data_IF_924624682102
#
_entry.id   IF_924624682102
#
_cell.length_a   1.000
_cell.length_b   1.000
_cell.length_c   1.000
_cell.angle_alpha   90.00
_cell.angle_beta   90.00
_cell.angle_gamma   90.00
#
_symmetry.space_group_name_H-M   'P 1'
#
loop_
_entity.id
_entity.type
_entity.pdbx_description
1 polymer ?
#
# COMPACT_ATOMS: atom_id res chain seq x y z
N UNK A 1 3.81 10.39 0.10
CA UNK A 1 4.16 10.01 1.73
C UNK A 1 4.60 8.26 1.42
N UNK A 2 3.53 7.41 0.87
CA UNK A 2 3.81 5.89 0.98
C UNK A 2 5.11 5.67 -0.03
N UNK A 3 5.22 6.05 -1.48
CA UNK A 3 6.29 5.80 -2.69
C UNK A 3 7.32 6.64 -2.20
N UNK A 4 7.41 7.64 -1.29
CA UNK A 4 8.80 8.49 -1.25
C UNK A 4 9.19 7.53 -0.08
N UNK A 5 8.39 6.77 0.89
CA UNK A 5 9.41 6.10 2.09
C UNK A 5 9.40 4.77 1.58
N UNK A 6 9.22 4.02 0.68
CA UNK A 6 9.86 3.40 -0.49
C UNK A 6 10.74 3.12 -0.96
N UNK A 7 10.75 4.31 -1.52
CA UNK A 7 12.01 4.98 -2.35
C UNK A 7 13.06 5.23 -1.59
N UNK A 8 13.00 5.44 -0.66
CA UNK A 8 14.14 6.10 0.55
C UNK A 8 14.50 4.36 1.04
N UNK A 9 13.29 3.37 1.22
CA UNK A 9 13.96 2.40 1.61
C UNK A 9 14.78 1.63 0.59
N UNK A 10 14.46 1.94 -0.52
CA UNK A 10 15.12 1.08 -1.60
C UNK A 10 14.27 -0.11 -2.16
N UNK A 11 12.97 -0.05 -1.83
CA UNK A 11 11.94 -0.71 -2.39
C UNK A 11 10.85 -0.22 -3.74
N UNK A 12 10.46 -1.17 -4.87
CA UNK A 12 9.60 -0.43 -5.29
C UNK A 12 8.34 -0.54 -4.79
N UNK A 13 7.39 0.27 -4.78
CA UNK A 13 6.15 0.51 -4.08
C UNK A 13 5.11 -0.11 -5.14
N UNK A 14 5.78 0.12 -6.68
CA UNK A 14 4.83 -0.72 -7.60
C UNK A 14 4.83 -2.25 -7.88
N UNK A 15 5.69 -3.01 -7.06
CA UNK A 15 6.23 -4.25 -7.39
C UNK A 15 5.62 -5.40 -8.24
N UNK A 16 4.50 -5.17 -8.52
CA UNK A 16 3.38 -5.93 -8.80
C UNK A 16 3.38 -5.85 -9.93
N UNK A 17 3.45 -4.71 -10.74
CA UNK A 17 3.39 -4.71 -12.09
C UNK A 17 4.64 -5.05 -12.91
N UNK A 18 5.68 -5.35 -12.13
CA UNK A 18 7.36 -5.55 -12.39
C UNK A 18 7.28 -6.93 -12.35
N UNK A 19 6.51 -8.01 -11.68
CA UNK A 19 7.07 -8.87 -11.61
C UNK A 19 7.28 -10.18 -12.43
N UNK A 20 6.33 -9.95 -13.52
CA UNK A 20 6.83 -10.68 -14.93
C UNK A 20 7.98 -10.56 -15.49
N UNK A 21 8.63 -9.37 -15.63
CA UNK A 21 9.78 -9.07 -16.09
C UNK A 21 10.56 -9.69 -14.92
N UNK A 22 10.76 -9.36 -13.78
CA UNK A 22 12.13 -9.38 -12.79
C UNK A 22 11.81 -11.10 -12.95
N UNK A 23 11.00 -11.90 -13.05
CA UNK A 23 10.97 -13.22 -13.36
C UNK A 23 11.19 -13.91 -14.63
N UNK A 24 11.00 -13.15 -15.47
CA UNK A 24 11.77 -13.54 -16.98
C UNK A 24 13.08 -13.15 -16.49
N UNK A 25 13.78 -12.47 -16.05
CA UNK A 25 15.25 -11.79 -16.09
C UNK A 25 15.96 -12.51 -15.34
N UNK A 26 15.20 -13.38 -14.60
CA UNK A 26 16.18 -14.31 -13.26
C UNK A 26 16.15 -15.72 -13.89
N UNK A 27 15.60 -15.56 -15.54
CA UNK A 27 16.04 -16.85 -16.32
C UNK A 27 14.87 -17.78 -16.30
N UNK A 28 13.42 -17.75 -16.06
CA UNK A 28 12.55 -18.03 -16.01
C UNK A 28 11.52 -17.79 -17.19
N UNK A 29 11.44 -18.76 -17.90
CA UNK A 29 10.39 -19.44 -19.19
C UNK A 29 9.48 -19.31 -19.33
N UNK A 30 8.45 -20.39 -18.36
CA UNK A 30 7.34 -21.08 -17.86
C UNK A 30 6.83 -19.86 -16.84
N UNK A 31 6.16 -18.74 -17.23
CA UNK A 31 5.72 -17.20 -16.77
C UNK A 31 4.22 -17.07 -17.14
N UNK A 32 3.70 -17.18 -16.32
CA UNK A 32 2.00 -16.95 -15.79
C UNK A 32 2.03 -15.64 -14.73
N UNK A 33 1.45 -14.25 -15.51
CA UNK A 33 0.94 -13.24 -14.89
C UNK A 33 -0.57 -12.96 -14.48
N UNK A 34 -1.21 -12.94 -13.46
CA UNK A 34 -2.12 -12.79 -12.94
C UNK A 34 -2.62 -10.99 -12.32
N UNK A 35 -3.75 -10.95 -11.87
CA UNK A 35 -4.18 -9.80 -11.37
C UNK A 35 -5.20 -10.41 -9.92
N UNK A 36 -5.05 -9.79 -8.76
CA UNK A 36 -6.56 -10.23 -7.93
C UNK A 36 -6.26 -8.45 -7.04
N UNK A 37 -8.16 -8.04 -6.98
CA UNK A 37 -8.03 -7.12 -6.09
C UNK A 37 -8.72 -7.52 -4.86
N UNK A 38 -8.10 -6.71 -3.82
CA UNK A 38 -9.16 -6.18 -2.58
C UNK A 38 -9.88 -4.75 -2.99
N UNK A 39 -11.21 -5.18 -2.58
CA UNK A 39 -12.30 -4.28 -2.82
C UNK A 39 -12.87 -3.61 -1.08
N UNK A 40 -12.55 -2.62 -0.84
CA UNK A 40 -13.44 -2.09 0.52
C UNK A 40 -14.18 -1.08 0.46
N UNK A 41 -15.56 -1.47 0.56
CA UNK A 41 -16.92 -0.68 0.03
C UNK A 41 -18.19 -0.53 1.02
N UNK A 42 -17.57 -2.11 1.30
CA UNK A 42 -19.24 -2.06 2.34
C UNK A 42 -18.52 -1.76 4.10
N UNK A 43 -19.58 -1.09 4.45
CA UNK A 43 -18.71 -0.51 6.04
C UNK A 43 -18.05 -1.16 6.95
N UNK A 44 -18.24 -2.50 6.58
CA UNK A 44 -16.99 -3.40 7.64
C UNK A 44 -15.77 -3.18 7.37
N UNK A 45 -15.62 -3.56 5.60
CA UNK A 45 -14.21 -3.81 5.03
C UNK A 45 -13.41 -2.46 4.88
N UNK A 46 -14.44 -0.78 5.21
CA UNK A 46 -14.20 0.31 5.25
C UNK A 46 -13.52 0.58 6.55
N UNK A 47 -14.35 0.42 7.38
CA UNK A 47 -14.03 0.49 9.23
C UNK A 47 -12.72 -0.45 9.32
N UNK A 48 -12.53 -1.56 8.87
CA UNK A 48 -11.26 -2.12 9.05
C UNK A 48 -10.06 -1.78 8.33
N UNK A 49 -10.19 -1.35 6.95
CA UNK A 49 -8.99 -0.60 6.08
C UNK A 49 -8.79 0.26 6.95
N UNK A 50 -9.61 1.52 6.42
CA UNK A 50 -9.23 3.10 7.41
C UNK A 50 -8.82 2.79 8.79
N UNK A 51 -9.09 2.02 9.77
CA UNK A 51 -8.85 1.84 11.44
C UNK A 51 -7.48 1.60 11.08
N UNK A 52 -7.04 0.64 10.54
CA UNK A 52 -5.61 -0.50 10.27
C UNK A 52 -4.79 0.94 9.65
N UNK A 53 -4.96 1.68 8.89
CA UNK A 53 -4.28 3.23 8.36
C UNK A 53 -4.37 3.84 9.16
N UNK A 54 -5.30 4.29 9.80
CA UNK A 54 -5.17 5.08 10.76
C UNK A 54 -3.95 5.18 11.89
N UNK A 55 -4.16 3.67 12.15
CA UNK A 55 -3.13 3.50 13.21
C UNK A 55 -1.96 3.44 12.68
N UNK A 56 -1.69 3.15 11.67
CA UNK A 56 -0.51 2.60 11.06
C UNK A 56 0.42 3.91 10.72
N UNK A 57 -0.01 4.50 10.22
CA UNK A 57 0.42 6.04 9.89
C UNK A 57 0.94 6.67 11.49
N UNK A 58 0.26 6.55 12.35
CA UNK A 58 0.77 7.12 13.75
C UNK A 58 1.62 5.99 14.65
N UNK A 59 1.59 5.01 14.80
CA UNK A 59 2.20 3.45 15.38
C UNK A 59 2.96 2.76 15.29
N UNK A 60 3.98 3.08 13.88
CA UNK A 60 3.96 1.96 13.50
C UNK A 60 5.87 2.42 12.69
N UNK A 61 6.57 1.94 12.74
CA UNK A 61 7.63 1.62 11.48
C UNK A 61 7.39 3.03 10.39
N UNK A 62 6.10 3.42 9.96
CA UNK A 62 5.64 4.47 9.05
C UNK A 62 5.86 5.71 9.39
N UNK A 63 5.75 6.25 10.25
CA UNK A 63 5.67 7.14 11.58
C UNK A 63 7.26 7.95 11.39
N UNK A 64 7.95 6.99 12.26
CA UNK A 64 9.12 6.96 12.41
C UNK A 64 9.99 7.39 11.31
N UNK A 65 9.96 6.68 10.18
CA UNK A 65 10.31 6.72 8.79
C UNK A 65 10.22 7.97 8.18
N UNK A 66 8.97 8.15 7.91
CA UNK A 66 8.18 9.32 7.19
C UNK A 66 9.31 10.53 7.84
N UNK A 67 8.80 10.52 9.73
CA UNK A 67 9.13 11.87 10.49
C UNK A 67 11.16 11.85 9.96
N UNK A 68 11.85 11.14 10.25
CA UNK A 68 13.43 11.09 10.50
C UNK A 68 14.14 11.03 8.63
N UNK A 69 13.14 10.79 7.81
CA UNK A 69 13.56 11.23 6.04
C UNK A 69 12.95 12.98 5.81
N UNK A 70 12.22 13.82 6.88
CA UNK A 70 11.90 14.59 7.12
C UNK A 70 10.93 14.71 5.57
N UNK A 71 10.30 13.94 5.68
CA UNK A 71 8.91 13.96 4.62
C UNK A 71 7.91 14.42 5.12
N UNK A 72 7.33 14.17 6.09
CA UNK A 72 6.30 14.54 6.88
C UNK A 72 6.59 15.22 8.43
N UNK A 73 5.58 15.98 8.60
CA UNK A 73 5.42 16.30 10.17
C UNK A 73 4.33 15.29 11.24
N UNK A 74 4.38 15.03 12.89
CA UNK A 74 3.71 14.54 13.48
C UNK A 74 2.26 15.19 13.17
N UNK A 75 2.33 16.38 13.33
CA UNK A 75 0.59 17.12 12.93
C UNK A 75 0.60 16.57 11.74
N UNK A 76 1.16 16.41 10.64
CA UNK A 76 0.64 16.17 9.11
C UNK A 76 -0.01 14.91 9.40
N UNK A 77 0.93 13.85 10.20
CA UNK A 77 0.24 12.25 9.91
C UNK A 77 -0.94 12.08 10.80
N UNK A 78 -1.08 12.94 11.97
CA UNK A 78 -2.19 13.41 12.51
C UNK A 78 -3.58 13.80 11.99
N UNK A 79 -3.47 14.61 11.11
CA UNK A 79 -4.17 14.65 9.71
C UNK A 79 -4.90 13.79 8.77
N UNK A 80 -3.80 13.12 8.37
CA UNK A 80 -3.57 11.93 7.59
C UNK A 80 -4.34 10.67 7.97
N UNK A 81 -4.00 10.63 9.25
CA UNK A 81 -4.95 8.95 10.20
C UNK A 81 -6.54 9.74 10.59
N UNK A 82 -6.61 11.28 10.74
CA UNK A 82 -8.47 11.68 10.69
C UNK A 82 -8.61 11.24 9.05
N UNK A 83 -8.05 11.86 8.09
CA UNK A 83 -8.37 12.09 6.71
C UNK A 83 -8.62 10.14 6.63
N UNK A 84 -8.08 9.15 7.12
CA UNK A 84 -8.77 7.78 6.84
C UNK A 84 -9.97 7.13 7.42
N UNK A 85 -10.07 7.76 8.57
CA UNK A 85 -10.88 7.48 9.36
C UNK A 85 -12.52 8.34 9.42
N UNK A 86 -12.26 9.23 8.51
CA UNK A 86 -13.24 9.96 7.55
C UNK A 86 -13.65 9.21 6.13
N UNK A 87 -12.82 8.60 6.02
CA UNK A 87 -12.91 7.76 4.53
C UNK A 87 -13.91 6.82 4.90
N UNK A 88 -13.17 6.36 6.21
CA UNK A 88 -13.93 5.14 6.26
C UNK A 88 -15.59 5.04 7.09
N UNK A 89 -15.69 6.39 7.02
CA UNK A 89 -16.89 6.25 7.62
C UNK A 89 -17.82 6.87 6.89
N UNK A 90 -17.39 7.59 5.51
CA UNK A 90 -18.15 8.11 4.37
C UNK A 90 -18.98 7.12 3.54
N UNK A 91 -20.06 6.98 3.39
CA UNK A 91 -20.90 5.85 2.68
C UNK A 91 -20.96 5.64 1.64
N UNK A 92 -19.90 6.52 0.54
CA UNK A 92 -19.47 6.06 -0.85
C UNK A 92 -18.37 5.79 -0.96
N UNK A 93 -17.56 5.64 0.28
CA UNK A 93 -16.35 5.38 0.48
C UNK A 93 -15.82 3.96 -0.33
N UNK A 94 -15.02 3.79 -1.14
CA UNK A 94 -14.54 3.23 -1.91
C UNK A 94 -13.19 2.89 -1.95
N UNK A 95 -12.16 2.07 -1.92
CA UNK A 95 -10.61 1.87 -2.09
C UNK A 95 -10.64 0.47 -2.76
N UNK A 96 -9.42 0.51 -3.58
CA UNK A 96 -9.26 -0.61 -4.12
C UNK A 96 -7.60 -1.19 -4.20
N UNK A 97 -6.78 -2.34 -3.96
CA UNK A 97 -5.95 -2.53 -3.92
C UNK A 97 -5.42 -3.45 -5.06
N UNK A 98 -4.76 -3.11 -6.65
CA UNK A 98 -4.42 -3.98 -7.16
C UNK A 98 -3.06 -4.18 -7.02
N UNK A 99 -3.53 -6.43 -6.74
CA UNK A 99 -2.27 -7.30 -6.53
C UNK A 99 -1.41 -7.60 -8.22
N UNK A 100 -0.53 -7.61 -8.55
CA UNK A 100 0.27 -8.55 -9.24
C UNK A 100 0.46 -9.23 -8.90
N UNK A 101 0.28 -10.54 -9.66
CA UNK A 101 0.59 -11.64 -9.57
C UNK A 101 1.87 -12.29 -10.32
N UNK A 102 2.71 -13.30 -9.98
CA UNK A 102 3.51 -14.57 -10.92
C UNK A 102 3.42 -15.57 -10.55
N UNK A 103 2.95 -17.06 -11.37
CA UNK A 103 3.41 -18.06 -11.14
C UNK A 103 4.18 -18.60 -12.24
N UNK A 104 5.60 -19.03 -12.05
CA UNK A 104 6.95 -19.73 -12.90
C UNK A 104 6.85 -20.66 -12.39
N UNK A 105 7.69 -21.63 -12.97
CA UNK A 105 8.17 -23.01 -13.29
C UNK A 105 9.58 -22.83 -14.54
N UNK A 106 10.29 -23.71 -13.92
CA UNK A 106 11.28 -23.77 -14.39
C UNK A 106 11.61 -24.97 -15.05
#
# INVERSE_FOLDING_TARGET
LYHQITERNQAEADAGRRLGGWVRAAGFDDVTVSTSTWTFADPESRAWWGGMWADRVLQSAFRDQAVAYGLTTDDELADLSAAWRSWASAPDGFFAVLHGEVLARR
#
